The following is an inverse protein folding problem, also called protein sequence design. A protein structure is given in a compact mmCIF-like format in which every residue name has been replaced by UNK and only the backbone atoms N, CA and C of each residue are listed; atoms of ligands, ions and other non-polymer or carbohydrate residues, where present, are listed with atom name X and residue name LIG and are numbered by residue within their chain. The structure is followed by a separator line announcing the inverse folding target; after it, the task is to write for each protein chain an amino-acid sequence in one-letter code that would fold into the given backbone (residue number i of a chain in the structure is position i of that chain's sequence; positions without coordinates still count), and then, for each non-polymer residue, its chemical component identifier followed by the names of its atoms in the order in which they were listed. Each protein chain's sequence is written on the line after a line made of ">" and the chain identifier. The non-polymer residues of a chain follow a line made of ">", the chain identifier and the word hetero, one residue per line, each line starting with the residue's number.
data_IF_995541213460
#
_entry.id   IF_995541213460
#
_cell.length_a   1.000
_cell.length_b   1.000
_cell.length_c   1.000
_cell.angle_alpha   90.00
_cell.angle_beta   90.00
_cell.angle_gamma   90.00
#
_symmetry.space_group_name_H-M   'P 1'
#
loop_
_entity.id
_entity.type
_entity.pdbx_description
1 polymer ?
#
# COMPACT_ATOMS: atom_id res chain seq x y z
N UNK A 1 -43.66 -33.39 -20.03
CA UNK A 1 -42.38 -32.26 -21.04
C UNK A 1 -41.45 -31.54 -19.80
N UNK A 2 -40.81 -31.96 -19.40
CA UNK A 2 -39.64 -31.77 -18.42
C UNK A 2 -38.93 -30.17 -19.08
N UNK A 3 -38.63 -29.27 -18.51
CA UNK A 3 -37.87 -27.88 -18.53
C UNK A 3 -37.03 -28.04 -17.05
N UNK A 4 -36.02 -28.59 -17.15
CA UNK A 4 -34.86 -28.74 -15.96
C UNK A 4 -34.04 -27.01 -16.29
N UNK A 5 -34.30 -26.49 -15.70
CA UNK A 5 -33.48 -24.86 -15.26
C UNK A 5 -32.45 -25.17 -14.32
N UNK A 6 -30.97 -26.02 -15.21
CA UNK A 6 -29.79 -25.87 -13.91
C UNK A 6 -29.53 -24.75 -13.74
N UNK A 7 -29.27 -24.91 -12.38
CA UNK A 7 -28.38 -23.75 -12.03
C UNK A 7 -26.94 -22.90 -12.08
N UNK A 8 -26.95 -22.02 -12.37
CA UNK A 8 -25.78 -21.19 -12.80
C UNK A 8 -25.46 -20.44 -11.89
N UNK A 9 -24.90 -20.75 -10.34
CA UNK A 9 -24.23 -20.32 -9.52
C UNK A 9 -22.67 -20.13 -10.64
N UNK A 10 -22.77 -18.90 -11.26
CA UNK A 10 -21.41 -18.62 -12.03
C UNK A 10 -20.40 -17.86 -10.70
N UNK A 11 -19.46 -19.33 -9.66
CA UNK A 11 -18.48 -18.37 -9.30
C UNK A 11 -17.24 -17.10 -9.33
N UNK A 12 -17.79 -16.31 -8.15
CA UNK A 12 -17.07 -15.31 -8.04
C UNK A 12 -15.58 -16.05 -8.15
N UNK A 13 -14.95 -17.31 -7.75
CA UNK A 13 -14.08 -17.36 -7.72
C UNK A 13 -13.14 -17.83 -8.87
N UNK A 14 -13.76 -18.32 -9.98
CA UNK A 14 -13.24 -18.56 -11.35
C UNK A 14 -12.58 -17.41 -12.27
N UNK A 15 -13.27 -16.40 -11.74
CA UNK A 15 -12.42 -15.08 -12.29
C UNK A 15 -11.05 -14.41 -11.71
N UNK A 16 -10.85 -14.91 -10.92
CA UNK A 16 -9.76 -14.57 -9.95
C UNK A 16 -8.30 -15.02 -9.95
N UNK A 17 -8.36 -16.48 -10.86
CA UNK A 17 -7.45 -17.56 -11.04
C UNK A 17 -6.78 -17.69 -12.67
N UNK A 18 -7.32 -16.89 -13.20
CA UNK A 18 -7.19 -16.62 -14.66
C UNK A 18 -6.50 -15.38 -14.87
N UNK A 19 -6.59 -14.22 -13.87
CA UNK A 19 -5.37 -13.23 -14.21
C UNK A 19 -3.56 -13.40 -13.24
N UNK A 20 -3.85 -14.63 -12.38
CA UNK A 20 -2.58 -14.79 -12.17
C UNK A 20 -1.64 -15.74 -12.92
N UNK A 21 -2.22 -16.26 -14.24
CA UNK A 21 -1.25 -17.16 -14.76
C UNK A 21 -0.65 -16.17 -15.78
N UNK A 22 -1.36 -15.29 -16.89
CA UNK A 22 -0.61 -14.53 -17.65
C UNK A 22 0.54 -13.78 -17.15
N UNK A 23 0.93 -13.10 -15.95
CA UNK A 23 1.77 -12.16 -15.41
C UNK A 23 2.97 -13.15 -15.36
N UNK A 24 3.02 -14.06 -15.07
CA UNK A 24 4.17 -15.12 -14.91
C UNK A 24 5.03 -15.46 -15.97
N UNK A 25 4.86 -15.37 -17.48
CA UNK A 25 5.53 -15.52 -19.07
C UNK A 25 6.26 -14.23 -19.27
N UNK A 26 6.07 -13.10 -19.14
CA UNK A 26 6.90 -12.01 -20.01
C UNK A 26 7.81 -11.55 -19.76
N UNK A 27 8.36 -11.67 -18.31
CA UNK A 27 9.66 -11.09 -17.87
C UNK A 27 10.57 -11.29 -17.74
N UNK A 28 11.26 -12.17 -19.08
CA UNK A 28 12.74 -12.91 -19.34
C UNK A 28 12.92 -11.82 -20.64
N UNK A 29 13.73 -11.28 -20.25
CA UNK A 29 14.82 -10.48 -21.38
C UNK A 29 14.63 -8.47 -21.22
N UNK A 30 14.66 -8.50 -20.51
CA UNK A 30 15.49 -6.84 -20.46
C UNK A 30 16.51 -6.82 -19.44
N UNK A 31 18.13 -6.40 -19.51
CA UNK A 31 19.05 -6.43 -18.84
C UNK A 31 18.58 -5.76 -17.38
N UNK A 32 19.08 -6.10 -16.44
CA UNK A 32 19.01 -5.48 -15.07
C UNK A 32 19.78 -4.22 -14.73
N UNK A 33 19.26 -2.88 -15.18
CA UNK A 33 20.02 -1.81 -14.64
C UNK A 33 19.38 -1.85 -13.31
N UNK A 34 20.10 -2.16 -11.88
CA UNK A 34 20.04 -2.56 -10.97
C UNK A 34 19.57 -1.17 -10.26
N UNK A 35 18.36 -0.58 -10.32
CA UNK A 35 17.93 0.49 -9.13
C UNK A 35 18.72 0.34 -7.60
N UNK A 36 19.20 1.23 -7.21
CA UNK A 36 20.07 1.21 -6.16
C UNK A 36 19.05 0.61 -5.36
N UNK A 37 19.41 -0.81 -4.41
CA UNK A 37 18.75 -1.04 -3.60
C UNK A 37 18.77 -0.49 -2.09
N UNK A 38 18.32 0.43 -1.84
CA UNK A 38 17.94 0.79 -0.48
C UNK A 38 17.20 -0.38 0.31
N UNK A 39 17.44 -1.49 0.11
CA UNK A 39 17.40 -3.05 0.42
C UNK A 39 17.20 -2.61 1.96
N UNK A 40 16.37 -2.45 2.53
CA UNK A 40 16.36 -2.43 3.97
C UNK A 40 17.19 -2.46 5.10
N UNK A 41 17.86 -1.78 4.84
CA UNK A 41 19.10 -1.32 5.48
C UNK A 41 18.99 -1.13 7.18
N UNK A 42 19.67 -2.15 7.31
CA UNK A 42 19.24 -2.83 8.86
C UNK A 42 18.86 -1.78 9.88
N UNK A 43 17.20 -2.12 10.21
CA UNK A 43 16.96 -0.96 10.62
C UNK A 43 17.23 -1.49 12.34
N UNK A 44 17.49 -2.95 12.67
CA UNK A 44 17.38 -2.95 13.95
C UNK A 44 19.24 -2.36 14.68
N UNK A 45 20.28 -1.54 13.48
CA UNK A 45 21.11 -1.30 13.90
C UNK A 45 21.15 0.55 14.05
N UNK A 46 19.37 1.10 13.41
CA UNK A 46 19.67 1.89 13.99
C UNK A 46 19.07 3.15 15.09
N UNK A 47 19.67 3.87 15.58
CA UNK A 47 19.31 4.86 16.91
C UNK A 47 17.22 4.93 17.07
N UNK A 48 17.01 5.22 17.96
CA UNK A 48 15.57 5.89 18.17
C UNK A 48 15.20 6.84 17.57
N UNK A 49 16.48 7.98 17.52
CA UNK A 49 16.12 9.33 16.54
C UNK A 49 16.48 9.14 15.25
N UNK A 50 17.18 8.39 14.75
CA UNK A 50 17.35 8.12 13.43
C UNK A 50 16.01 7.26 12.87
N UNK A 51 15.58 6.59 13.32
CA UNK A 51 14.52 5.78 13.34
C UNK A 51 13.38 6.55 13.20
N UNK A 52 13.32 7.49 13.79
CA UNK A 52 12.30 8.73 13.98
C UNK A 52 12.02 9.55 12.76
N UNK A 53 13.54 10.05 12.46
CA UNK A 53 14.21 10.70 11.08
C UNK A 53 13.49 9.74 9.67
N UNK A 54 13.54 8.29 9.59
CA UNK A 54 13.35 7.61 8.80
C UNK A 54 11.69 7.55 8.19
N UNK A 55 11.16 7.59 9.25
CA UNK A 55 10.04 7.29 9.60
C UNK A 55 8.99 8.87 8.83
N UNK A 56 9.88 10.19 9.27
CA UNK A 56 9.46 11.33 8.96
C UNK A 56 9.51 11.53 7.25
N UNK A 57 10.65 10.77 6.83
CA UNK A 57 10.95 11.01 5.51
C UNK A 57 10.03 9.72 4.53
N UNK A 58 9.68 8.97 5.36
CA UNK A 58 8.46 7.97 4.45
C UNK A 58 7.09 8.90 4.86
N UNK A 59 6.91 9.10 5.85
CA UNK A 59 5.73 9.77 5.95
C UNK A 59 5.72 10.60 5.16
N UNK A 60 6.46 11.76 4.64
CA UNK A 60 6.25 12.61 3.61
C UNK A 60 6.01 12.06 2.45
N UNK A 61 6.86 10.97 1.59
CA UNK A 61 6.76 10.70 0.72
C UNK A 61 5.36 10.18 0.62
N UNK A 62 4.57 8.64 1.38
CA UNK A 62 3.20 8.80 1.53
C UNK A 62 2.35 9.81 1.48
N UNK A 63 2.79 10.50 1.85
CA UNK A 63 1.49 12.50 1.60
C UNK A 63 1.90 12.84 0.23
N UNK A 64 2.95 12.48 -0.19
CA UNK A 64 2.77 13.38 -1.50
C UNK A 64 2.81 12.33 -2.85
N UNK A 65 3.07 11.04 -2.67
CA UNK A 65 2.01 10.04 -3.29
C UNK A 65 0.55 10.35 -3.61
N UNK A 66 -0.07 10.35 -2.19
CA UNK A 66 -1.15 10.17 -2.24
C UNK A 66 -1.68 11.74 -2.86
N UNK A 67 -1.14 12.64 -2.92
CA UNK A 67 -1.54 14.15 -3.32
C UNK A 67 -1.34 13.71 -4.80
N UNK A 68 -0.37 12.86 -5.15
CA UNK A 68 -0.34 12.54 -6.75
C UNK A 68 -1.42 12.25 -7.00
N UNK A 69 -1.84 10.65 -6.33
CA UNK A 69 -3.11 10.61 -6.80
C UNK A 69 -4.18 11.49 -6.82
N UNK A 70 -4.71 12.35 -5.71
CA UNK A 70 -5.85 13.16 -6.02
C UNK A 70 -5.49 13.91 -7.49
N UNK A 71 -4.45 14.55 -7.78
CA UNK A 71 -4.31 15.29 -8.48
C UNK A 71 -4.91 14.65 -10.02
N UNK A 72 -4.43 13.64 -9.97
CA UNK A 72 -4.56 12.63 -11.37
C UNK A 72 -6.31 12.62 -11.17
N UNK A 73 -6.85 12.44 -10.23
CA UNK A 73 -8.76 12.15 -9.96
C UNK A 73 -9.17 13.27 -10.42
N UNK A 74 -8.76 14.97 -10.35
CA UNK A 74 -9.12 15.89 -10.11
C UNK A 74 -9.35 16.11 -11.31
N UNK A 75 -8.03 16.25 -12.17
CA UNK A 75 -7.84 16.56 -13.81
C UNK A 75 -8.69 15.75 -14.75
N UNK A 76 -10.25 15.37 -14.20
CA UNK A 76 -10.87 14.17 -15.37
C UNK A 76 -11.74 15.40 -15.91
N UNK A 77 -11.86 15.40 -17.29
CA UNK A 77 -12.60 15.82 -18.65
C UNK A 77 -13.87 14.94 -18.35
N UNK A 78 -14.92 15.08 -17.75
CA UNK A 78 -16.28 14.38 -17.71
C UNK A 78 -16.78 14.65 -18.96
N UNK A 79 -16.26 14.56 -20.36
CA UNK A 79 -16.44 15.25 -21.37
C UNK A 79 -16.69 14.15 -23.03
N UNK A 80 -17.79 13.51 -23.18
CA UNK A 80 -18.23 13.13 -24.42
C UNK A 80 -17.30 11.49 -24.68
N UNK A 81 -16.60 10.83 -23.64
CA UNK A 81 -16.24 9.66 -23.63
C UNK A 81 -17.73 8.43 -23.73
N UNK A 82 -17.05 7.17 -24.37
CA UNK A 82 -17.69 5.95 -23.53
C UNK A 82 -17.61 5.77 -22.14
N UNK A 83 -18.89 5.56 -21.88
CA UNK A 83 -18.83 4.67 -20.49
C UNK A 83 -17.59 3.97 -19.98
N UNK A 84 -17.41 2.91 -20.84
CA UNK A 84 -16.90 1.68 -20.94
C UNK A 84 -14.44 2.34 -21.01
N UNK A 85 -15.16 2.91 -21.91
CA UNK A 85 -13.54 3.50 -22.25
C UNK A 85 -13.06 4.67 -20.48
N UNK A 86 -13.94 4.73 -20.17
CA UNK A 86 -13.68 6.22 -19.27
C UNK A 86 -13.40 4.80 -17.61
N UNK A 87 -14.62 4.00 -17.65
CA UNK A 87 -13.81 2.79 -16.39
C UNK A 87 -12.68 2.04 -17.08
N UNK A 88 -12.18 1.50 -17.80
CA UNK A 88 -11.16 1.26 -18.13
C UNK A 88 -9.89 1.74 -17.56
N UNK A 89 -10.09 3.19 -18.59
CA UNK A 89 -9.06 3.87 -17.91
C UNK A 89 -8.97 4.24 -15.98
N UNK A 90 -10.47 4.19 -15.53
CA UNK A 90 -10.39 4.02 -14.23
C UNK A 90 -9.28 3.16 -13.24
N UNK A 91 -9.93 2.02 -13.62
CA UNK A 91 -8.97 0.87 -13.75
C UNK A 91 -7.38 0.55 -13.88
N UNK A 92 -7.24 1.12 -15.15
CA UNK A 92 -5.88 1.24 -15.51
C UNK A 92 -4.63 2.05 -14.32
N UNK A 93 -5.03 3.71 -14.15
CA UNK A 93 -5.50 4.47 -13.10
C UNK A 93 -4.79 3.84 -11.96
N UNK A 94 -6.20 2.92 -11.48
CA UNK A 94 -6.08 2.51 -9.99
C UNK A 94 -5.13 1.40 -9.94
N UNK A 95 -4.96 0.28 -10.91
CA UNK A 95 -3.58 -0.33 -10.54
C UNK A 95 -2.53 0.09 -11.16
N UNK A 96 -2.37 0.95 -11.40
CA UNK A 96 -0.96 1.82 -11.54
C UNK A 96 -0.69 2.43 -10.09
N UNK A 97 -1.11 2.88 -9.78
CA UNK A 97 -1.12 3.74 -8.41
C UNK A 97 -0.79 2.60 -7.35
N UNK A 98 -1.63 1.32 -7.19
CA UNK A 98 -1.47 0.57 -6.67
C UNK A 98 0.06 -0.06 -6.50
N UNK A 99 0.22 -0.42 -7.57
CA UNK A 99 1.56 -0.95 -8.09
C UNK A 99 3.03 -0.15 -7.75
N UNK A 100 2.67 1.34 -7.77
CA UNK A 100 3.50 2.12 -7.58
C UNK A 100 4.07 2.48 -5.90
N UNK A 101 2.44 2.07 -4.98
CA UNK A 101 2.52 2.16 -3.75
C UNK A 101 3.32 1.05 -3.41
N UNK A 102 3.11 -0.61 -4.02
CA UNK A 102 3.59 -1.81 -3.67
C UNK A 102 4.87 -1.84 -4.00
N UNK A 103 5.03 -1.53 -5.10
CA UNK A 103 6.86 -1.30 -5.12
C UNK A 103 7.79 -0.67 -5.01
N UNK A 104 7.08 1.06 -4.45
CA UNK A 104 8.07 1.90 -3.45
C UNK A 104 8.18 1.94 -2.31
N UNK A 105 7.23 2.41 -2.04
CA UNK A 105 6.86 2.75 -0.54
C UNK A 105 6.42 1.62 0.60
N UNK A 106 5.80 1.01 0.10
CA UNK A 106 5.45 0.00 1.00
C UNK A 106 6.21 -0.95 1.60
N UNK A 107 7.06 -1.65 1.08
CA UNK A 107 8.25 -2.61 1.77
C UNK A 107 9.05 -1.92 3.18
N UNK A 108 9.55 -0.29 2.31
CA UNK A 108 9.84 0.53 3.59
C UNK A 108 9.23 0.90 4.88
N UNK A 109 8.10 0.80 4.54
CA UNK A 109 6.72 1.63 5.79
C UNK A 109 6.96 0.24 6.54
N UNK A 110 6.31 -1.00 6.00
CA UNK A 110 6.35 -2.49 6.69
C UNK A 110 7.49 -2.43 7.28
N UNK A 111 8.51 -2.28 6.72
CA UNK A 111 9.78 -2.62 7.70
C UNK A 111 9.91 -1.71 8.69
N UNK A 112 9.66 -0.47 8.68
CA UNK A 112 9.79 0.18 9.64
C UNK A 112 8.56 0.51 10.82
N UNK A 113 7.15 0.40 10.44
CA UNK A 113 6.29 -0.16 11.27
C UNK A 113 6.37 -1.43 11.93
N UNK A 114 6.81 -2.54 11.41
CA UNK A 114 7.95 -3.65 12.19
C UNK A 114 8.81 -3.46 13.49
N UNK A 115 9.69 -3.15 12.84
CA UNK A 115 11.14 -2.40 13.84
C UNK A 115 10.44 -1.48 14.94
N UNK A 116 9.30 -0.54 14.75
CA UNK A 116 8.48 0.49 15.63
C UNK A 116 8.03 -0.55 16.54
N UNK A 117 7.24 -1.22 16.01
CA UNK A 117 6.37 -2.53 17.39
C UNK A 117 7.50 -2.94 17.86
N UNK A 118 8.03 -3.98 17.14
CA UNK A 118 9.23 -4.67 17.87
C UNK A 118 10.07 -3.76 19.15
N UNK A 119 10.28 -2.34 18.64
CA UNK A 119 10.80 -1.57 20.44
C UNK A 119 9.83 -1.44 21.39
N UNK A 120 8.51 -0.97 21.20
CA UNK A 120 7.35 -0.30 21.71
C UNK A 120 7.31 -1.76 22.39
N UNK A 121 6.60 -2.40 21.71
CA UNK A 121 6.42 -4.19 22.78
C UNK A 121 7.10 -4.33 23.39
N UNK A 122 8.75 -4.47 22.96
CA UNK A 122 10.08 -5.02 23.82
C UNK A 122 9.71 -3.92 25.65
N UNK A 123 8.98 -3.27 25.76
CA UNK A 123 8.83 -2.24 27.21
C UNK A 123 7.20 -2.20 27.53
N UNK A 124 6.62 -2.92 27.04
CA UNK A 124 5.53 -3.22 27.79
C UNK A 124 4.13 -2.37 27.05
N UNK A 125 4.31 -1.36 26.39
CA UNK A 125 3.41 -0.74 25.94
C UNK A 125 2.75 -1.21 24.71
N UNK A 126 1.53 -1.56 24.73
CA UNK A 126 0.97 -2.11 23.29
C UNK A 126 -0.91 -1.60 23.63
N UNK A 127 -0.47 0.07 23.80
CA UNK A 127 -1.86 0.17 23.51
C UNK A 127 -1.88 1.43 22.42
N UNK A 128 -2.02 1.54 21.70
CA UNK A 128 -2.29 1.84 19.75
C UNK A 128 -3.71 1.61 19.53
N UNK A 129 -4.75 1.86 20.16
CA UNK A 129 -6.13 1.83 19.38
C UNK A 129 -6.29 2.47 18.06
N UNK A 130 -5.28 2.58 17.45
CA UNK A 130 -5.66 2.70 15.63
C UNK A 130 -6.51 2.48 14.99
N UNK A 131 -7.40 2.86 14.32
CA UNK A 131 -8.29 1.88 13.43
C UNK A 131 -7.38 1.02 12.63
N UNK A 132 -7.11 -0.04 13.25
CA UNK A 132 -6.58 -1.69 12.61
C UNK A 132 -7.07 -1.79 11.41
N UNK A 133 -7.77 -1.21 11.19
CA UNK A 133 -8.85 -2.90 9.79
C UNK A 133 -7.94 -1.80 8.60
N UNK A 134 -8.33 -0.08 8.92
CA UNK A 134 -7.88 0.27 7.50
C UNK A 134 -6.60 0.40 7.51
N UNK A 135 -5.62 0.75 8.34
CA UNK A 135 -4.41 0.73 8.33
C UNK A 135 -3.51 -0.49 7.59
N UNK A 136 -4.08 -1.49 8.40
CA UNK A 136 -3.45 -2.59 8.54
C UNK A 136 -3.66 -3.31 6.71
N UNK A 137 -5.01 -2.53 6.18
CA UNK A 137 -5.26 -3.14 4.78
C UNK A 137 -4.14 -2.31 4.40
N UNK A 138 -3.96 -0.94 4.32
CA UNK A 138 -2.96 -0.23 3.39
C UNK A 138 -1.73 -0.83 3.39
N UNK A 139 -0.57 -1.49 4.93
CA UNK A 139 0.18 -2.07 4.98
C UNK A 139 0.81 -3.81 4.63
N UNK A 140 -0.28 -4.27 4.57
CA UNK A 140 -0.32 -6.00 4.53
C UNK A 140 -0.93 -6.39 3.47
N UNK A 141 -2.38 -5.52 2.56
CA UNK A 141 -2.49 -5.64 1.21
C UNK A 141 -2.43 -4.69 0.73
N UNK A 142 -1.30 -3.98 0.64
CA UNK A 142 -1.31 -2.82 -0.17
C UNK A 142 -2.76 -2.02 -0.53
N UNK A 143 -3.67 -2.00 -0.33
CA UNK A 143 -5.05 -1.50 -0.30
C UNK A 143 -5.16 0.19 -0.27
N UNK A 144 -5.54 0.17 -1.05
CA UNK A 144 -5.80 2.28 -1.55
C UNK A 144 -6.85 2.43 -1.79
N UNK A 145 -8.25 1.75 -1.01
CA UNK A 145 -9.55 1.81 -0.99
C UNK A 145 -9.79 2.56 0.62
N UNK A 146 -10.21 3.62 0.14
CA UNK A 146 -11.34 4.72 1.17
C UNK A 146 -10.43 6.18 0.75
N UNK A 147 -10.75 6.94 2.02
CA UNK A 147 -10.55 8.85 1.57
C UNK A 147 -8.95 9.20 1.49
N UNK A 148 -8.12 8.69 2.42
CA UNK A 148 -6.95 8.91 2.44
C UNK A 148 -6.28 7.91 3.39
N UNK A 149 -6.09 6.62 2.53
CA UNK A 149 -5.14 5.36 3.00
C UNK A 149 -3.85 5.58 3.39
N UNK A 150 -3.25 6.31 2.72
CA UNK A 150 -1.70 6.59 2.46
C UNK A 150 -1.38 7.92 4.10
N UNK A 151 -2.23 8.55 3.65
CA UNK A 151 -1.75 9.65 4.96
C UNK A 151 -3.05 9.22 6.28
N UNK A 152 -3.60 7.73 6.30
CA UNK A 152 -3.86 7.39 7.53
C UNK A 152 -2.56 6.42 7.67
N UNK A 153 -2.19 5.87 7.38
CA UNK A 153 -1.13 4.76 7.37
C UNK A 153 0.46 6.11 7.57
N UNK A 154 0.48 6.86 7.07
CA UNK A 154 1.29 8.03 7.13
C UNK A 154 1.11 8.51 8.94
N UNK A 155 0.45 8.74 9.42
CA UNK A 155 -0.25 8.91 10.53
C UNK A 155 0.29 8.42 11.90
N UNK A 156 -0.11 6.75 10.81
CA UNK A 156 -0.16 5.42 12.06
C UNK A 156 1.62 5.58 12.27
N UNK A 157 2.24 5.19 11.28
CA UNK A 157 3.91 5.34 11.32
C UNK A 157 4.52 6.37 12.92
N UNK A 158 3.76 7.14 12.33
CA UNK A 158 4.34 9.12 13.00
C UNK A 158 4.05 8.69 14.31
N UNK A 159 2.95 8.14 14.76
CA UNK A 159 2.27 7.74 15.81
C UNK A 159 3.14 6.74 16.91
N UNK A 160 3.43 5.90 16.06
CA UNK A 160 4.65 4.60 16.45
C UNK A 160 6.18 5.03 16.63
N UNK A 161 6.62 6.14 15.86
CA UNK A 161 7.87 7.01 16.19
C UNK A 161 7.64 8.13 17.35
N UNK A 162 6.52 8.32 17.45
CA UNK A 162 5.97 9.33 18.69
C UNK A 162 6.06 8.61 20.21
N UNK A 163 5.49 7.47 19.96
CA UNK A 163 5.54 6.53 21.22
C UNK A 163 6.79 5.91 21.56
N UNK A 164 7.59 6.03 20.81
CA UNK A 164 9.10 5.60 21.07
C UNK A 164 9.89 6.06 21.47
N UNK A 165 10.00 7.66 21.27
CA UNK A 165 10.15 8.57 21.54
C UNK A 165 9.95 9.28 23.14
N UNK A 166 8.63 9.25 23.53
CA UNK A 166 7.78 9.31 24.55
C UNK A 166 8.91 8.51 25.71
N UNK A 167 9.07 7.44 25.94
CA UNK A 167 10.37 6.20 26.52
C UNK A 167 11.66 6.86 27.14
N UNK A 168 12.35 7.95 26.62
CA UNK A 168 13.50 8.37 26.77
C UNK A 168 13.14 9.56 27.79
N UNK A 169 12.09 9.94 28.37
CA UNK A 169 11.67 11.24 28.74
C UNK A 169 11.39 11.13 30.35
#
# INVERSE_FOLDING_TARGET
>A
MYLKHGETEIGVRQIVDQVQVHEAQKVSELTPSRPPSTSTEDLSLLSDNQLRIRVEDCALQMRELEQKFRANRSHRNIGSRSWEEETQKLLEESDRQRHEWQTTLQPVAIALRDELLRRTSRNGDTSSSYDKMTTAATFEHGMLAGVSPLGEAALYLEKLARDLGRQDS
#
